data_IF_814131157345
#
_entry.id   IF_814131157345
#
_cell.length_a   1.000
_cell.length_b   1.000
_cell.length_c   1.000
_cell.angle_alpha   90.00
_cell.angle_beta   90.00
_cell.angle_gamma   90.00
#
_symmetry.space_group_name_H-M   'P 1'
#
loop_
_entity.id
_entity.type
_entity.pdbx_description
1 polymer ?
#
# COMPACT_ATOMS: atom_id res chain seq x y z
N UNK A 1 11.20 5.35 -7.54
CA UNK A 1 10.36 6.82 -7.50
C UNK A 1 10.25 7.88 -6.21
N UNK A 2 9.49 8.58 -5.92
CA UNK A 2 8.85 9.09 -5.02
C UNK A 2 7.81 8.87 -3.82
N UNK A 3 8.17 8.58 -3.03
CA UNK A 3 6.76 7.35 -2.10
C UNK A 3 6.93 8.68 -0.81
N UNK A 4 5.35 8.91 -0.35
CA UNK A 4 5.24 9.23 0.39
C UNK A 4 3.76 8.60 1.69
N UNK A 5 4.43 8.92 3.18
CA UNK A 5 3.35 8.10 4.06
C UNK A 5 2.13 8.97 4.56
N UNK A 6 1.00 8.54 4.26
CA UNK A 6 0.08 9.09 4.93
C UNK A 6 0.17 8.62 6.95
N UNK A 7 0.09 9.46 7.84
CA UNK A 7 -0.31 9.37 9.61
C UNK A 7 -1.04 8.12 9.68
N UNK A 8 -2.19 7.95 8.47
CA UNK A 8 -2.86 6.45 8.88
C UNK A 8 -2.56 5.36 8.67
N UNK A 9 -1.18 5.41 7.84
CA UNK A 9 -0.37 3.98 7.28
C UNK A 9 0.49 3.82 8.23
N UNK A 10 1.06 4.95 8.47
CA UNK A 10 2.19 4.64 10.38
C UNK A 10 0.79 3.93 11.14
N UNK A 11 0.17 4.70 11.89
CA UNK A 11 -0.91 4.13 12.57
C UNK A 11 -1.64 3.03 12.41
N UNK A 12 -1.30 2.32 10.75
CA UNK A 12 -2.26 1.23 10.93
C UNK A 12 -1.02 0.08 11.18
N UNK A 13 0.65 0.32 10.77
CA UNK A 13 1.88 -0.40 10.96
C UNK A 13 1.55 -0.47 12.45
N UNK A 14 1.54 0.28 13.12
CA UNK A 14 1.88 0.41 15.03
C UNK A 14 0.97 -0.65 15.55
N UNK A 15 -0.70 -0.60 14.85
CA UNK A 15 -1.31 -1.88 15.39
C UNK A 15 -0.87 -3.33 14.96
N UNK A 16 0.26 -3.86 14.12
CA UNK A 16 0.28 -4.97 13.21
C UNK A 16 1.34 -5.76 14.17
N UNK A 17 1.26 -6.64 14.75
CA UNK A 17 2.02 -7.41 15.72
C UNK A 17 3.37 -8.79 15.10
N UNK A 18 2.38 -9.22 13.96
CA UNK A 18 3.28 -10.04 13.03
C UNK A 18 4.19 -8.94 12.38
N UNK A 19 5.40 -9.87 12.72
CA UNK A 19 6.66 -9.36 12.57
C UNK A 19 6.50 -9.93 10.85
N UNK A 20 6.31 -11.06 10.28
CA UNK A 20 6.23 -11.41 9.00
C UNK A 20 5.72 -10.89 7.96
N UNK A 21 4.78 -9.96 8.68
CA UNK A 21 3.71 -9.32 7.98
C UNK A 21 4.21 -8.18 7.80
N UNK A 22 4.73 -7.22 8.55
CA UNK A 22 5.96 -5.91 8.85
C UNK A 22 6.90 -6.34 8.11
N UNK A 23 7.71 -7.28 7.80
CA UNK A 23 8.62 -7.50 6.86
C UNK A 23 8.15 -7.84 5.54
N UNK A 24 7.50 -8.21 5.09
CA UNK A 24 6.87 -8.33 3.50
C UNK A 24 6.16 -6.89 3.52
N UNK A 25 5.94 -6.24 3.91
CA UNK A 25 5.02 -4.47 3.98
C UNK A 25 6.42 -3.97 4.00
N UNK A 26 7.54 -4.29 4.04
CA UNK A 26 8.97 -3.57 4.37
C UNK A 26 9.36 -3.53 3.06
N UNK A 27 9.28 -5.01 2.54
CA UNK A 27 9.78 -5.26 0.82
C UNK A 27 9.02 -5.06 0.07
N UNK A 28 7.53 -4.74 0.02
CA UNK A 28 6.58 -3.98 -0.92
C UNK A 28 7.07 -2.75 -0.68
N UNK A 29 7.17 -2.09 0.43
CA UNK A 29 7.77 -0.56 0.10
C UNK A 29 9.24 -0.27 -0.76
N UNK A 30 10.14 -1.28 -0.20
CA UNK A 30 11.45 -1.05 -0.75
C UNK A 30 11.21 -0.89 -2.16
N UNK A 31 10.56 -2.47 -2.75
CA UNK A 31 9.94 -2.95 -3.68
C UNK A 31 9.44 -1.08 -5.11
N UNK A 32 8.41 -0.43 -4.39
CA UNK A 32 8.06 0.55 -5.00
C UNK A 32 9.01 1.38 -5.04
N UNK A 33 9.68 2.19 -4.09
CA UNK A 33 10.92 3.10 -3.54
C UNK A 33 11.82 2.76 -4.76
N UNK A 34 12.37 1.54 -5.21
CA UNK A 34 13.31 1.25 -6.25
C UNK A 34 12.80 0.59 -7.79
N UNK A 35 10.98 0.69 -7.86
CA UNK A 35 10.76 0.73 -8.92
C UNK A 35 10.89 1.89 -10.30
N UNK A 36 10.68 1.96 -11.37
CA UNK A 36 11.18 2.51 -12.33
C UNK A 36 9.85 3.40 -12.75
N UNK A 37 8.94 2.25 -13.03
CA UNK A 37 7.72 2.67 -13.37
C UNK A 37 6.33 1.37 -12.29
N UNK A 38 5.16 1.67 -12.70
CA UNK A 38 4.10 0.97 -12.22
C UNK A 38 3.77 -0.49 -12.41
N UNK A 39 4.24 -0.66 -13.51
CA UNK A 39 3.96 -1.78 -14.65
C UNK A 39 4.74 -2.78 -14.16
N UNK A 40 6.44 -2.20 -13.26
CA UNK A 40 7.25 -3.31 -12.69
C UNK A 40 6.64 -3.83 -11.44
N UNK A 41 5.47 -3.19 -10.97
CA UNK A 41 5.15 -3.58 -9.26
C UNK A 41 4.16 -4.91 -9.62
N UNK A 42 4.82 -5.70 -8.87
CA UNK A 42 3.63 -7.11 -8.60
C UNK A 42 2.52 -6.74 -7.85
N UNK A 43 1.55 -7.65 -7.57
CA UNK A 43 0.85 -7.82 -6.47
C UNK A 43 0.25 -6.42 -7.22
N UNK A 44 0.00 -5.25 -7.62
CA UNK A 44 -0.30 -4.20 -7.44
C UNK A 44 -2.14 -4.40 -8.61
N UNK A 45 -2.99 -3.79 -8.25
CA UNK A 45 -4.70 -3.61 -8.47
C UNK A 45 -5.00 -2.04 -8.63
N UNK A 46 -5.23 -1.85 -9.81
CA UNK A 46 -6.07 -0.49 -9.79
C UNK A 46 -7.28 -0.48 -9.11
N UNK A 47 -8.09 -0.01 -8.41
CA UNK A 47 -9.14 -0.03 -7.84
C UNK A 47 -10.70 0.66 -8.53
N UNK A 48 -11.82 -0.15 -8.28
CA UNK A 48 -12.65 0.49 -9.12
C UNK A 48 -13.27 1.72 -8.86
N UNK A 49 -12.49 2.75 -7.98
CA UNK A 49 -13.27 3.75 -7.84
C UNK A 49 -12.86 5.43 -8.81
N UNK A 50 -13.33 6.59 -8.46
CA UNK A 50 -12.76 7.55 -8.83
C UNK A 50 -11.79 8.05 -8.24
N UNK A 51 -10.73 8.68 -8.95
CA UNK A 51 -9.16 8.55 -9.24
C UNK A 51 -8.54 7.53 -9.10
N UNK A 52 -7.11 7.90 -9.09
CA UNK A 52 -5.92 6.85 -8.85
C UNK A 52 -5.59 6.54 -7.89
N UNK A 53 -6.21 5.54 -7.22
CA UNK A 53 -5.87 4.26 -6.43
C UNK A 53 -5.74 3.01 -6.49
N UNK A 54 -4.77 2.77 -6.16
CA UNK A 54 -3.98 1.21 -6.23
C UNK A 54 -4.48 0.07 -4.52
N UNK A 55 -3.89 -1.23 -4.80
CA UNK A 55 -3.63 -1.86 -3.87
C UNK A 55 -2.77 -2.98 -4.33
N UNK A 56 -2.20 -3.04 -3.29
CA UNK A 56 -0.90 -4.11 -3.20
C UNK A 56 -1.28 -4.98 -2.06
N UNK A 57 -2.00 -6.57 -2.93
CA UNK A 57 -1.68 -7.40 -1.95
C UNK A 57 -0.77 -8.08 -1.00
N UNK A 58 -0.80 -8.42 0.55
CA UNK A 58 0.38 -8.48 1.45
C UNK A 58 0.12 -9.43 2.14
N UNK A 59 -0.03 -10.64 1.88
CA UNK A 59 -1.31 -11.95 2.59
C UNK A 59 -2.10 -12.01 2.88
N UNK A 60 -2.86 -11.71 4.62
CA UNK A 60 -4.30 -11.04 4.69
C UNK A 60 -4.44 -9.39 4.99
N UNK A 61 -3.13 -8.95 4.57
CA UNK A 61 -3.54 -7.63 4.48
C UNK A 61 -3.38 -7.38 3.51
N UNK A 62 -3.71 -5.77 3.11
CA UNK A 62 -3.38 -5.42 1.86
C UNK A 62 -3.00 -3.59 2.12
N UNK A 63 -2.19 -3.25 1.46
CA UNK A 63 -1.21 -1.90 1.04
C UNK A 63 -2.63 -0.91 0.18
N UNK A 64 -2.91 0.31 0.41
CA UNK A 64 -3.78 0.98 -0.02
C UNK A 64 -2.70 2.16 -0.44
N UNK A 65 -3.09 2.66 -1.92
CA UNK A 65 -1.88 3.38 -2.59
C UNK A 65 -2.89 4.84 -3.34
N UNK A 66 -2.65 5.81 -2.93
CA UNK A 66 -3.03 6.45 -4.58
C UNK A 66 -1.66 7.24 -4.67
N UNK A 67 -2.06 7.41 -6.23
CA UNK A 67 -0.56 7.61 -7.03
C UNK A 67 -0.76 8.95 -7.99
N UNK A 68 -0.22 9.76 -7.59
CA UNK A 68 -0.34 11.38 -8.18
C UNK A 68 0.87 12.19 -8.78
N UNK A 69 1.07 12.59 -9.88
CA UNK A 69 1.78 13.36 -10.50
C UNK A 69 3.24 12.63 -9.92
N UNK A 70 3.19 11.01 -10.10
CA UNK A 70 4.68 10.32 -10.14
C UNK A 70 5.08 10.02 -8.61
N UNK A 71 3.88 10.57 -7.73
CA UNK A 71 4.19 10.36 -6.24
C UNK A 71 3.17 9.03 -5.77
N UNK A 72 3.76 8.05 -5.01
CA UNK A 72 3.39 7.42 -4.38
C UNK A 72 2.99 6.95 -3.31
N UNK A 73 1.48 7.57 -3.04
CA UNK A 73 1.92 7.74 -1.53
C UNK A 73 0.50 6.31 -0.76
N UNK A 74 1.37 5.91 0.24
CA UNK A 74 0.98 5.28 1.07
C UNK A 74 -0.34 5.48 2.07
N UNK A 75 -1.19 4.99 1.95
CA UNK A 75 -2.30 5.40 2.95
C UNK A 75 -3.32 4.72 3.86
N UNK A 76 -3.02 3.25 3.93
CA UNK A 76 -3.52 2.34 4.49
C UNK A 76 -2.98 0.55 4.70
N UNK A 77 -3.04 0.54 5.36
CA UNK A 77 -2.26 -1.05 5.86
C UNK A 77 -3.11 -1.85 6.52
N UNK A 78 -4.34 -2.34 6.01
CA UNK A 78 -5.27 -3.03 6.57
C UNK A 78 -5.39 -4.73 6.20
N UNK A 79 -6.01 -5.29 7.08
CA UNK A 79 -6.77 -6.49 6.99
C UNK A 79 -7.50 -6.52 6.24
N UNK A 80 -7.82 -7.29 5.11
CA UNK A 80 -8.58 -7.87 4.03
C UNK A 80 -10.15 -7.42 4.57
N UNK A 81 -10.51 -7.50 5.49
CA UNK A 81 -11.88 -7.62 6.31
C UNK A 81 -12.25 -6.26 6.38
N UNK A 82 -10.95 -4.97 6.39
CA UNK A 82 -11.11 -3.56 6.72
C UNK A 82 -10.87 -3.09 5.82
N UNK A 83 -10.03 -3.23 5.01
CA UNK A 83 -9.74 -2.26 3.80
C UNK A 83 -11.18 -1.88 3.05
N UNK A 84 -11.69 -2.61 2.66
CA UNK A 84 -13.16 -2.04 1.65
C UNK A 84 -13.79 -1.31 2.71
N UNK A 85 -13.96 -1.12 3.81
CA UNK A 85 -14.91 -0.37 4.77
C UNK A 85 -14.24 1.03 5.51
N UNK A 86 -12.65 1.21 4.72
CA UNK A 86 -11.84 2.42 4.83
C UNK A 86 -10.78 3.21 4.00
N UNK A 87 -10.92 2.33 2.75
CA UNK A 87 -10.06 2.09 1.34
C UNK A 87 -10.62 0.96 0.37
N UNK A 88 -11.03 1.91 -0.94
CA UNK A 88 -10.46 3.33 -1.68
C UNK A 88 -11.32 4.15 -0.87
#
# INVERSE_FOLDING_TARGET
MIVEFRKSFEKDLSKIKDETILQRIQKVIEEVENAENIGELSNIKKLKTDGDYYRIRVGDYRIGLKISDNIFVFIRALPRKDIYRYFP
#
